data_IF_567645219325
#
_entry.id   IF_567645219325
#
_cell.length_a   1.000
_cell.length_b   1.000
_cell.length_c   1.000
_cell.angle_alpha   90.00
_cell.angle_beta   90.00
_cell.angle_gamma   90.00
#
_symmetry.space_group_name_H-M   'P 1'
#
loop_
_entity.id
_entity.type
_entity.pdbx_description
1 polymer ?
#
# COMPACT_ATOMS: atom_id res chain seq x y z
N UNK A 1 -43.43 -34.62 -15.24
CA UNK A 1 -41.43 -33.83 -15.32
C UNK A 1 -41.73 -32.87 -14.07
N UNK A 2 -41.65 -32.78 -12.77
CA UNK A 2 -41.71 -32.16 -11.77
C UNK A 2 -40.25 -31.74 -11.13
N UNK A 3 -39.80 -31.94 -11.74
CA UNK A 3 -37.78 -31.99 -11.37
C UNK A 3 -37.30 -30.85 -11.84
N UNK A 4 -37.92 -30.11 -12.78
CA UNK A 4 -36.95 -29.37 -13.75
C UNK A 4 -37.47 -27.37 -12.81
N UNK A 5 -38.73 -27.41 -12.82
CA UNK A 5 -39.09 -26.40 -12.17
C UNK A 5 -38.43 -26.38 -10.42
N UNK A 6 -38.21 -27.02 -9.95
CA UNK A 6 -37.66 -27.29 -8.49
C UNK A 6 -36.26 -26.52 -8.65
N UNK A 7 -35.52 -27.30 -9.77
CA UNK A 7 -34.20 -26.48 -9.52
C UNK A 7 -34.38 -24.98 -10.35
N UNK A 8 -35.24 -24.25 -11.09
CA UNK A 8 -35.16 -23.23 -11.83
C UNK A 8 -35.32 -22.38 -10.47
N UNK A 9 -36.23 -23.06 -9.44
CA UNK A 9 -36.68 -22.01 -8.57
C UNK A 9 -35.28 -21.86 -6.96
N UNK A 10 -34.77 -23.08 -7.11
CA UNK A 10 -33.46 -23.03 -6.20
C UNK A 10 -32.13 -21.86 -6.80
N UNK A 11 -32.30 -22.48 -8.66
CA UNK A 11 -31.30 -21.41 -8.42
C UNK A 11 -31.63 -20.21 -8.73
N UNK A 12 -33.18 -19.92 -8.89
CA UNK A 12 -33.24 -18.34 -8.41
C UNK A 12 -33.03 -18.09 -6.68
N UNK A 13 -33.51 -19.11 -5.79
CA UNK A 13 -32.82 -18.55 -4.67
C UNK A 13 -31.39 -18.65 -4.49
N UNK A 14 -30.75 -19.34 -4.64
CA UNK A 14 -29.18 -19.12 -4.95
C UNK A 14 -28.13 -17.79 -5.37
N UNK A 15 -29.40 -17.43 -5.91
CA UNK A 15 -29.22 -15.85 -7.08
C UNK A 15 -29.79 -14.74 -6.36
N UNK A 16 -30.76 -15.14 -5.14
CA UNK A 16 -31.19 -14.47 -4.34
C UNK A 16 -29.92 -14.18 -3.24
N UNK A 17 -28.69 -13.48 -3.44
CA UNK A 17 -27.95 -12.86 -2.75
C UNK A 17 -28.62 -11.85 -1.91
N UNK A 18 -28.75 -12.19 -0.69
CA UNK A 18 -29.40 -11.09 0.37
C UNK A 18 -29.18 -9.57 -0.14
N UNK A 19 -30.12 -9.11 -0.46
CA UNK A 19 -30.01 -7.71 -0.56
C UNK A 19 -29.21 -6.78 0.42
N UNK A 20 -29.13 -7.10 1.46
CA UNK A 20 -28.78 -6.64 2.63
C UNK A 20 -26.84 -6.64 2.83
N UNK A 21 -26.21 -7.56 1.64
CA UNK A 21 -25.10 -8.04 1.42
C UNK A 21 -24.86 -7.38 0.45
N UNK A 22 -25.16 -6.37 -0.35
CA UNK A 22 -24.45 -6.56 -1.42
C UNK A 22 -24.16 -4.65 -1.19
N UNK A 23 -22.71 -5.28 -0.33
CA UNK A 23 -21.64 -4.00 -0.52
C UNK A 23 -21.52 -3.09 -1.43
N UNK A 24 -21.47 -1.94 -1.91
CA UNK A 24 -20.87 -1.03 -2.73
C UNK A 24 -19.19 -1.25 -2.42
N UNK A 25 -18.47 -1.98 -3.46
CA UNK A 25 -17.14 -2.19 -3.29
C UNK A 25 -16.74 -0.60 -3.29
N UNK A 26 -15.94 -0.26 -2.29
CA UNK A 26 -15.26 1.50 -2.10
C UNK A 26 -13.66 0.86 -2.49
N UNK A 27 -13.04 1.96 -3.31
CA UNK A 27 -11.53 1.17 -3.79
C UNK A 27 -10.92 2.11 -2.39
N UNK A 28 -10.16 1.19 -1.78
CA UNK A 28 -9.54 2.06 -0.66
C UNK A 28 -7.71 1.74 -1.23
N UNK A 29 -7.38 2.80 -1.48
CA UNK A 29 -5.31 3.04 -1.40
C UNK A 29 -4.80 1.71 -0.76
N UNK A 30 -3.76 1.00 -1.41
CA UNK A 30 -3.18 0.36 -0.08
C UNK A 30 -2.43 1.44 0.41
N UNK A 31 -2.20 0.99 1.61
CA UNK A 31 -1.24 2.22 2.53
C UNK A 31 -0.48 1.32 2.72
N UNK A 32 1.37 2.03 2.80
CA UNK A 32 2.59 1.49 3.15
C UNK A 32 3.49 2.27 4.01
N UNK A 33 4.06 1.63 5.02
CA UNK A 33 4.97 1.84 6.07
C UNK A 33 6.26 2.45 5.55
N UNK A 34 6.52 3.75 5.42
CA UNK A 34 7.63 3.98 4.94
C UNK A 34 8.52 4.93 5.92
N UNK A 35 9.58 4.26 6.10
CA UNK A 35 11.08 4.65 6.95
C UNK A 35 11.67 5.52 6.27
N UNK A 36 11.52 7.24 5.73
CA UNK A 36 12.54 7.21 5.00
C UNK A 36 11.93 8.68 4.53
N UNK A 37 12.69 9.49 3.62
CA UNK A 37 11.87 10.84 3.09
C UNK A 37 10.92 10.47 2.11
N UNK A 38 10.19 11.66 1.70
CA UNK A 38 9.20 11.35 0.47
C UNK A 38 9.42 11.23 -0.75
N UNK A 39 9.37 10.17 -1.43
CA UNK A 39 9.70 10.12 -3.07
C UNK A 39 8.97 11.04 -3.65
N UNK A 40 9.84 11.85 -4.53
CA UNK A 40 8.96 12.30 -5.28
C UNK A 40 8.40 12.10 -6.48
N UNK A 41 7.30 12.47 -6.81
CA UNK A 41 5.77 12.40 -7.80
C UNK A 41 6.52 12.17 -9.31
N UNK A 42 5.66 11.51 -10.00
CA UNK A 42 5.74 11.25 -11.07
C UNK A 42 6.18 12.01 -11.92
N UNK A 43 5.53 13.24 -12.05
CA UNK A 43 5.56 14.23 -12.70
C UNK A 43 6.77 15.64 -12.33
N UNK A 44 7.34 15.38 -11.24
CA UNK A 44 8.09 15.67 -11.31
C UNK A 44 9.73 15.51 -11.26
N UNK A 45 9.67 14.26 -11.50
CA UNK A 45 10.79 13.63 -12.10
C UNK A 45 11.54 14.39 -13.27
N UNK A 46 11.46 14.66 -14.70
CA UNK A 46 11.69 15.68 -14.92
C UNK A 46 12.14 16.73 -15.03
N UNK A 47 11.36 17.84 -14.04
CA UNK A 47 11.87 18.69 -13.39
C UNK A 47 12.76 19.15 -12.52
N UNK A 48 13.13 18.14 -11.45
CA UNK A 48 13.97 17.79 -11.10
C UNK A 48 15.51 16.87 -11.47
N UNK A 49 15.10 16.87 -12.93
CA UNK A 49 16.36 16.66 -13.35
C UNK A 49 16.99 14.64 -13.40
N UNK A 50 15.80 14.18 -12.88
CA UNK A 50 16.44 12.80 -12.19
C UNK A 50 16.42 11.77 -13.37
N UNK A 51 15.74 12.03 -14.74
CA UNK A 51 15.71 11.44 -15.98
C UNK A 51 16.71 11.31 -16.58
N UNK A 52 17.15 12.62 -16.60
CA UNK A 52 18.84 12.86 -17.16
C UNK A 52 19.98 12.04 -16.88
N UNK A 53 20.11 11.19 -16.12
CA UNK A 53 20.91 9.77 -15.41
C UNK A 53 20.18 8.86 -16.03
N UNK A 54 18.87 8.57 -16.71
CA UNK A 54 18.25 6.92 -16.90
C UNK A 54 18.04 7.11 -18.21
N UNK A 55 18.70 6.12 -18.98
CA UNK A 55 18.31 5.42 -20.36
C UNK A 55 16.84 6.47 -21.30
N UNK A 56 17.31 6.50 -22.40
CA UNK A 56 16.20 6.77 -22.97
C UNK A 56 15.64 5.04 -23.52
N UNK A 57 13.80 5.37 -23.27
CA UNK A 57 13.12 4.26 -24.08
C UNK A 57 13.65 4.21 -25.23
N UNK A 58 13.45 2.89 -25.86
CA UNK A 58 13.17 2.39 -27.28
C UNK A 58 11.32 2.38 -27.60
N UNK A 59 11.89 3.21 -29.05
CA UNK A 59 9.90 2.53 -29.67
C UNK A 59 9.06 1.43 -29.02
N UNK A 60 9.48 0.37 -29.42
CA UNK A 60 9.34 -0.61 -29.00
C UNK A 60 9.07 -0.89 -27.41
N UNK A 61 9.51 -0.90 -26.61
CA UNK A 61 9.65 -0.34 -25.23
C UNK A 61 8.63 0.43 -24.76
N UNK A 62 8.09 1.21 -25.31
CA UNK A 62 7.17 2.27 -25.30
C UNK A 62 5.95 1.64 -25.43
N UNK A 63 5.84 0.93 -26.77
CA UNK A 63 4.72 0.29 -27.46
C UNK A 63 4.56 -0.42 -26.52
N UNK A 64 5.37 -1.36 -25.46
CA UNK A 64 4.42 -1.99 -24.76
C UNK A 64 4.64 -1.86 -22.91
N UNK A 65 4.28 -0.35 -23.03
CA UNK A 65 3.83 0.33 -21.84
C UNK A 65 5.34 0.70 -21.05
N UNK A 66 6.28 0.52 -21.32
CA UNK A 66 7.74 0.86 -20.77
C UNK A 66 7.79 2.34 -20.82
N UNK A 67 8.17 2.67 -19.91
CA UNK A 67 8.41 4.39 -19.78
C UNK A 67 9.73 4.61 -18.54
N UNK A 68 10.75 5.44 -19.08
CA UNK A 68 12.27 5.79 -18.57
C UNK A 68 11.68 6.19 -16.78
N UNK A 69 10.52 6.67 -16.44
CA UNK A 69 10.20 6.97 -15.01
C UNK A 69 10.08 6.19 -14.18
N UNK A 70 9.66 4.66 -14.47
CA UNK A 70 8.77 3.38 -13.72
C UNK A 70 10.62 2.87 -13.16
N UNK A 71 11.96 2.85 -13.83
CA UNK A 71 12.65 2.43 -13.32
C UNK A 71 13.19 2.98 -12.38
N UNK A 72 12.85 4.91 -12.78
CA UNK A 72 13.87 6.02 -11.87
C UNK A 72 12.87 6.00 -10.44
N UNK A 73 11.67 5.97 -10.08
CA UNK A 73 10.58 5.68 -9.15
C UNK A 73 11.40 4.69 -8.52
N UNK A 74 11.33 3.76 -9.04
CA UNK A 74 11.63 2.68 -8.04
C UNK A 74 13.15 2.51 -7.75
N UNK A 75 14.45 2.86 -8.57
CA UNK A 75 15.04 3.17 -7.64
C UNK A 75 15.20 4.32 -6.40
N UNK A 76 14.93 5.02 -6.79
CA UNK A 76 14.83 6.49 -5.71
C UNK A 76 13.42 6.02 -4.17
N UNK A 77 12.92 5.41 -4.61
CA UNK A 77 11.79 4.17 -3.84
C UNK A 77 12.74 3.75 -2.66
N UNK A 78 13.57 2.61 -3.87
CA UNK A 78 14.22 2.01 -3.00
C UNK A 78 15.16 1.98 -2.01
N UNK A 79 15.98 3.50 -2.22
CA UNK A 79 16.80 4.18 -2.18
C UNK A 79 16.75 5.25 -0.71
N UNK A 80 15.67 4.98 -0.65
CA UNK A 80 15.08 6.39 0.56
C UNK A 80 14.11 5.45 0.86
N UNK A 81 13.64 4.15 1.00
CA UNK A 81 13.27 3.47 2.01
C UNK A 81 14.30 3.17 3.36
N UNK A 82 13.62 2.98 4.11
CA UNK A 82 14.24 2.44 5.48
C UNK A 82 15.59 3.34 6.04
N UNK A 83 15.58 4.51 5.20
CA UNK A 83 16.98 5.29 6.10
C UNK A 83 16.76 5.65 7.15
N UNK A 84 15.93 5.77 7.89
CA UNK A 84 15.27 6.56 9.28
C UNK A 84 15.24 4.96 10.01
N UNK A 85 15.53 4.20 9.42
CA UNK A 85 14.85 2.44 10.49
C UNK A 85 16.64 2.79 11.32
N UNK A 86 16.20 3.21 12.44
CA UNK A 86 16.89 2.45 13.82
C UNK A 86 16.29 0.99 14.48
N UNK A 87 17.22 0.00 14.48
CA UNK A 87 17.01 -1.28 14.74
C UNK A 87 17.44 -1.29 16.51
N UNK A 88 16.56 -1.00 17.21
CA UNK A 88 16.66 -0.89 18.90
C UNK A 88 17.84 -2.07 19.15
N UNK A 89 18.86 -2.03 19.80
CA UNK A 89 19.87 -2.61 20.74
C UNK A 89 18.81 -3.31 21.90
N UNK A 90 18.91 -4.45 21.63
CA UNK A 90 18.36 -5.19 22.43
C UNK A 90 18.69 -4.99 24.20
N UNK A 91 19.92 -4.01 24.31
CA UNK A 91 20.61 -4.19 25.93
C UNK A 91 19.92 -3.09 26.33
N UNK A 92 19.12 -2.27 25.32
CA UNK A 92 18.39 -1.34 26.29
C UNK A 92 17.19 -0.97 26.38
N UNK A 93 16.86 -2.09 26.21
CA UNK A 93 15.28 -2.20 27.16
C UNK A 93 14.81 -2.51 28.32
N UNK A 94 15.34 -2.89 28.95
CA UNK A 94 15.42 -3.19 30.08
C UNK A 94 15.63 -2.06 31.17
N UNK A 95 15.67 -0.61 30.71
CA UNK A 95 15.72 0.51 31.76
C UNK A 95 14.51 1.09 31.51
N UNK A 96 13.68 0.65 30.74
CA UNK A 96 12.25 1.40 30.65
C UNK A 96 10.99 1.49 31.32
N UNK A 97 11.05 0.37 32.11
CA UNK A 97 9.99 -0.22 33.12
C UNK A 97 10.57 0.46 34.65
N UNK A 98 10.30 1.62 34.96
CA UNK A 98 9.94 1.86 36.21
C UNK A 98 10.45 3.75 36.05
N UNK A 99 9.15 4.38 36.00
CA UNK A 99 8.87 5.74 36.68
C UNK A 99 7.44 5.93 35.55
N UNK A 100 6.57 5.22 36.76
CA UNK A 100 4.75 5.66 36.35
C UNK A 100 4.16 4.87 38.00
N UNK A 101 5.18 5.85 39.36
CA UNK A 101 4.41 5.65 40.44
C UNK A 101 4.04 7.31 41.05
N UNK A 102 2.99 7.86 40.99
CA UNK A 102 2.56 8.68 41.56
C UNK A 102 0.95 9.64 41.21
N UNK A 103 -0.07 8.66 41.30
CA UNK A 103 -1.50 9.21 41.27
C UNK A 103 -1.49 9.77 43.01
N UNK A 104 -1.98 11.17 43.03
CA UNK A 104 -2.23 12.06 44.56
C UNK A 104 -3.52 11.50 45.29
N UNK A 105 -2.84 11.11 46.37
CA UNK A 105 -4.38 10.73 47.13
C UNK A 105 -5.04 11.69 47.37
N UNK A 106 -6.65 11.95 47.04
CA UNK A 106 -7.44 12.70 47.28
C UNK A 106 -7.87 12.21 48.72
N UNK A 107 -8.26 13.94 49.59
CA UNK A 107 -8.10 13.97 51.11
C UNK A 107 -10.32 13.53 51.08
#
# INVERSE_FOLDING_TARGET
MPNMVKREEEILLSLSMDQNQQRLFEYTSPTYEHQGPPVPDRADLEQLGYLDHVRQEKAVERAGGYTREYPCLRAVQEAFDMLLFVKENPINTVKKESKDENEPMET
#
